data_IF_868586493433
#
_entry.id   IF_868586493433
#
_cell.length_a   1.000
_cell.length_b   1.000
_cell.length_c   1.000
_cell.angle_alpha   90.00
_cell.angle_beta   90.00
_cell.angle_gamma   90.00
#
_symmetry.space_group_name_H-M   'P 1'
#
loop_
_entity.id
_entity.type
_entity.pdbx_description
1 polymer ?
#
# COMPACT_ATOMS: atom_id res chain seq x y z
N UNK A 1 27.42 -80.10 -45.26
CA UNK A 1 27.62 -79.40 -44.18
C UNK A 1 26.15 -78.75 -43.77
N UNK A 2 25.15 -79.62 -43.32
CA UNK A 2 24.47 -79.06 -41.76
C UNK A 2 23.79 -78.19 -41.92
N UNK A 3 22.36 -78.14 -42.69
CA UNK A 3 20.89 -77.30 -42.48
C UNK A 3 20.84 -76.92 -41.08
N UNK A 4 21.38 -77.32 -40.09
CA UNK A 4 20.91 -76.69 -38.63
C UNK A 4 21.79 -75.25 -38.45
N UNK A 5 22.66 -74.85 -39.19
CA UNK A 5 23.57 -73.94 -39.14
C UNK A 5 23.00 -73.12 -39.96
N UNK A 6 21.89 -72.94 -40.83
CA UNK A 6 20.68 -72.41 -41.69
C UNK A 6 20.18 -71.58 -40.79
N UNK A 7 19.03 -72.74 -40.19
CA UNK A 7 18.07 -72.41 -39.45
C UNK A 7 18.82 -71.26 -38.06
N UNK A 8 20.13 -72.08 -37.31
CA UNK A 8 20.69 -70.84 -36.78
C UNK A 8 20.56 -69.28 -36.97
N UNK A 9 21.44 -69.45 -37.95
CA UNK A 9 21.89 -67.79 -38.62
C UNK A 9 20.48 -67.24 -38.75
N UNK A 10 19.57 -67.47 -39.37
CA UNK A 10 18.40 -67.27 -39.80
C UNK A 10 17.44 -66.63 -38.44
N UNK A 11 17.46 -67.65 -36.97
CA UNK A 11 16.95 -67.41 -36.22
C UNK A 11 17.92 -65.79 -35.21
N UNK A 12 19.03 -65.75 -35.59
CA UNK A 12 19.75 -64.96 -35.16
C UNK A 12 19.66 -63.60 -35.92
N UNK A 13 19.48 -63.56 -37.22
CA UNK A 13 19.11 -62.25 -37.82
C UNK A 13 18.04 -62.13 -37.58
N UNK A 14 16.98 -63.22 -37.37
CA UNK A 14 15.54 -62.20 -36.96
C UNK A 14 15.61 -61.58 -35.32
N UNK A 15 16.84 -62.61 -34.38
CA UNK A 15 16.64 -61.56 -33.07
C UNK A 15 17.24 -60.51 -33.22
N UNK A 16 18.66 -60.66 -34.21
CA UNK A 16 19.41 -59.53 -34.28
C UNK A 16 17.97 -58.05 -35.05
N UNK A 17 17.31 -58.44 -36.05
CA UNK A 17 16.43 -57.02 -36.64
C UNK A 17 15.46 -57.12 -35.15
N UNK A 18 14.62 -57.86 -34.64
CA UNK A 18 14.03 -57.27 -33.59
C UNK A 18 14.46 -56.46 -32.41
N UNK A 19 15.82 -56.86 -31.99
CA UNK A 19 17.06 -55.86 -31.29
C UNK A 19 17.08 -54.79 -31.63
N UNK A 20 17.20 -54.64 -33.41
CA UNK A 20 16.98 -53.22 -34.32
C UNK A 20 15.73 -52.18 -34.04
N UNK A 21 14.82 -53.31 -34.49
CA UNK A 21 13.26 -52.41 -34.19
C UNK A 21 13.06 -51.78 -32.69
N UNK A 22 13.50 -52.58 -31.29
CA UNK A 22 13.21 -51.98 -30.13
C UNK A 22 14.29 -51.12 -30.27
N UNK A 23 15.90 -50.85 -31.19
CA UNK A 23 16.58 -49.66 -30.84
C UNK A 23 16.12 -48.53 -31.36
N UNK A 24 15.72 -48.62 -32.73
CA UNK A 24 14.87 -47.83 -33.75
C UNK A 24 13.35 -47.08 -32.69
N UNK A 25 12.90 -48.28 -31.75
CA UNK A 25 11.69 -47.49 -31.33
C UNK A 25 12.00 -46.83 -29.59
N UNK A 26 13.09 -47.40 -29.27
CA UNK A 26 13.19 -46.16 -28.09
C UNK A 26 13.49 -44.69 -28.17
N UNK A 27 14.08 -44.14 -29.21
CA UNK A 27 14.27 -42.75 -28.96
C UNK A 27 12.78 -41.94 -29.38
N UNK A 28 12.33 -42.65 -30.11
CA UNK A 28 10.44 -42.26 -29.94
C UNK A 28 9.78 -42.51 -28.60
N UNK A 29 10.00 -43.17 -28.11
CA UNK A 29 9.65 -43.35 -26.43
C UNK A 29 10.09 -42.25 -25.64
N UNK A 30 11.51 -41.91 -25.77
CA UNK A 30 11.73 -40.71 -25.21
C UNK A 30 11.25 -39.34 -25.50
N UNK A 31 11.05 -39.58 -27.04
CA UNK A 31 10.40 -38.01 -27.21
C UNK A 31 8.79 -38.45 -27.03
N UNK A 32 8.26 -38.89 -27.02
CA UNK A 32 7.05 -39.15 -26.57
C UNK A 32 6.43 -38.77 -24.59
N UNK A 33 7.67 -39.07 -24.04
CA UNK A 33 7.57 -38.53 -22.55
C UNK A 33 8.20 -37.29 -22.73
N UNK A 34 8.99 -36.77 -23.14
CA UNK A 34 9.58 -35.11 -23.33
C UNK A 34 8.29 -34.51 -23.97
N UNK A 35 7.49 -35.03 -24.95
CA UNK A 35 6.37 -33.60 -25.17
C UNK A 35 5.22 -33.88 -24.36
N UNK A 36 4.64 -34.94 -23.56
CA UNK A 36 3.72 -35.65 -22.25
C UNK A 36 4.48 -34.40 -21.12
N UNK A 37 5.82 -34.64 -21.10
CA UNK A 37 6.41 -33.69 -19.78
C UNK A 37 6.51 -32.08 -20.00
N UNK A 38 6.37 -31.80 -21.16
CA UNK A 38 5.95 -30.56 -21.89
C UNK A 38 4.95 -29.76 -21.73
N UNK A 39 3.94 -31.00 -21.95
CA UNK A 39 2.47 -30.44 -22.17
C UNK A 39 2.00 -30.07 -20.64
N UNK A 40 2.26 -31.43 -19.78
CA UNK A 40 1.70 -30.74 -18.71
C UNK A 40 2.50 -29.52 -17.96
N UNK A 41 3.86 -29.50 -18.37
CA UNK A 41 4.25 -27.97 -17.94
C UNK A 41 3.75 -26.30 -18.39
N UNK A 42 3.12 -26.87 -19.64
CA UNK A 42 2.12 -25.73 -20.33
C UNK A 42 1.05 -25.61 -19.99
N UNK A 43 0.15 -27.17 -19.52
CA UNK A 43 -1.12 -27.05 -18.60
C UNK A 43 -1.21 -25.67 -17.27
N UNK A 44 0.03 -26.36 -16.66
CA UNK A 44 0.64 -26.41 -15.09
C UNK A 44 1.20 -24.15 -15.69
N UNK A 45 1.26 -23.88 -16.33
CA UNK A 45 1.92 -22.37 -16.90
C UNK A 45 0.49 -22.03 -17.44
N UNK A 46 0.25 -22.24 -18.18
CA UNK A 46 -1.42 -21.50 -18.43
C UNK A 46 -2.59 -21.52 -16.88
N UNK A 47 -2.38 -22.64 -16.41
CA UNK A 47 -3.43 -22.79 -15.18
C UNK A 47 -2.82 -21.40 -14.00
N UNK A 48 -1.36 -21.27 -13.41
CA UNK A 48 -0.81 -20.02 -12.90
C UNK A 48 -1.27 -18.89 -13.84
N UNK A 49 -1.28 -18.75 -14.98
CA UNK A 49 -1.50 -17.63 -15.71
C UNK A 49 -2.80 -17.27 -15.50
N UNK A 50 -4.16 -17.87 -15.54
CA UNK A 50 -5.16 -17.93 -15.72
C UNK A 50 -5.58 -17.73 -14.32
N UNK A 51 -5.27 -17.42 -13.12
CA UNK A 51 -5.39 -17.74 -11.85
C UNK A 51 -4.45 -16.34 -11.36
N UNK A 52 -3.34 -16.10 -11.70
CA UNK A 52 -2.95 -14.55 -11.52
C UNK A 52 -3.66 -13.57 -12.19
N UNK A 53 -3.83 -13.90 -13.76
CA UNK A 53 -4.93 -12.77 -13.75
C UNK A 53 -6.04 -12.61 -13.19
N UNK A 54 -6.90 -13.97 -12.40
CA UNK A 54 -8.30 -13.63 -11.94
C UNK A 54 -7.81 -12.80 -10.52
N UNK A 55 -6.48 -13.27 -9.86
CA UNK A 55 -6.18 -12.28 -8.70
C UNK A 55 -5.63 -10.82 -9.02
N UNK A 56 -5.39 -10.64 -10.46
CA UNK A 56 -5.09 -9.27 -10.30
C UNK A 56 -6.47 -8.54 -11.01
N UNK A 57 -7.28 -9.34 -11.29
CA UNK A 57 -8.97 -8.89 -11.75
C UNK A 57 -9.57 -8.71 -10.34
N UNK A 58 -9.42 -9.05 -9.30
CA UNK A 58 -9.72 -9.23 -8.01
C UNK A 58 -9.42 -7.88 -7.45
N UNK A 59 -8.00 -7.75 -7.27
CA UNK A 59 -7.33 -6.74 -6.76
C UNK A 59 -7.59 -5.48 -7.38
N UNK A 60 -7.75 -5.34 -8.86
CA UNK A 60 -8.36 -4.13 -9.46
C UNK A 60 -9.06 -3.84 -8.82
N UNK A 61 -10.79 -4.87 -8.70
CA UNK A 61 -11.67 -4.54 -8.42
C UNK A 61 -11.97 -4.19 -7.02
N UNK A 62 -11.36 -4.42 -6.08
CA UNK A 62 -11.14 -3.95 -4.53
C UNK A 62 -10.52 -3.01 -4.80
N UNK A 63 -9.25 -2.48 -5.26
CA UNK A 63 -8.62 -1.05 -5.30
C UNK A 63 -10.01 0.01 -6.36
N UNK A 64 -10.62 -0.16 -6.96
CA UNK A 64 -11.39 0.80 -7.56
C UNK A 64 -12.75 0.67 -6.51
N UNK A 65 -13.10 -0.05 -5.81
CA UNK A 65 -13.63 -0.05 -4.73
C UNK A 65 -13.33 0.81 -3.70
N UNK A 66 -12.47 0.77 -2.97
CA UNK A 66 -11.45 1.70 -2.43
C UNK A 66 -11.57 2.74 -2.20
N UNK A 67 -10.95 2.79 -3.73
CA UNK A 67 -11.17 4.48 -4.68
C UNK A 67 -12.61 5.67 -4.20
N UNK A 68 -13.52 4.42 -4.20
CA UNK A 68 -14.93 5.05 -4.88
C UNK A 68 -14.93 5.40 -3.36
N UNK A 69 -15.17 4.23 -1.83
CA UNK A 69 -15.04 4.24 -0.30
C UNK A 69 -14.02 5.89 0.05
N UNK A 70 -12.93 5.73 -0.73
CA UNK A 70 -12.10 7.53 0.05
C UNK A 70 -13.12 8.19 -1.14
N UNK A 71 -13.78 8.91 -1.97
CA UNK A 71 -13.84 9.75 -2.92
C UNK A 71 -15.11 10.21 -1.71
N UNK A 72 -15.90 8.84 -1.53
CA UNK A 72 -17.42 9.52 -0.45
C UNK A 72 -17.17 9.46 0.81
N UNK A 73 -15.55 9.40 1.08
CA UNK A 73 -15.19 9.80 2.46
C UNK A 73 -14.66 11.30 2.61
N UNK A 74 -14.15 11.63 1.36
CA UNK A 74 -13.61 13.18 1.29
C UNK A 74 -14.61 14.15 0.48
N UNK A 75 -16.27 13.55 0.19
CA UNK A 75 -17.27 14.45 -0.09
C UNK A 75 -17.69 14.77 1.42
N UNK A 76 -18.13 13.83 2.37
CA UNK A 76 -18.74 13.63 3.52
C UNK A 76 -17.88 14.43 4.54
N UNK A 77 -16.40 14.81 4.41
CA UNK A 77 -15.79 15.46 5.26
C UNK A 77 -15.86 16.85 4.53
N UNK A 78 -15.88 17.12 3.23
CA UNK A 78 -16.02 18.40 2.90
C UNK A 78 -17.30 19.12 3.24
N UNK A 79 -18.44 18.07 3.58
CA UNK A 79 -20.09 18.56 4.13
C UNK A 79 -19.67 19.33 5.69
N UNK A 80 -19.12 18.15 6.44
CA UNK A 80 -18.79 18.51 7.67
C UNK A 80 -18.09 19.31 8.14
N UNK A 81 -17.11 19.93 7.36
CA UNK A 81 -15.76 20.97 7.88
C UNK A 81 -16.62 22.37 7.96
N UNK A 82 -17.49 22.87 7.62
CA UNK A 82 -17.76 24.30 7.46
C UNK A 82 -18.60 23.99 9.02
N UNK A 83 -18.84 23.32 9.60
CA UNK A 83 -20.02 23.84 10.52
C UNK A 83 -18.82 23.31 11.90
N UNK A 84 -18.22 21.71 11.76
CA UNK A 84 -17.03 21.65 12.65
C UNK A 84 -15.94 23.11 12.89
N UNK A 85 -15.41 23.50 11.55
CA UNK A 85 -14.48 24.94 11.64
C UNK A 85 -15.56 26.13 12.49
N UNK A 86 -16.94 26.22 12.20
CA UNK A 86 -17.62 27.18 13.01
C UNK A 86 -17.57 26.75 13.99
N UNK A 87 -17.77 25.75 14.85
CA UNK A 87 -17.90 25.33 16.95
C UNK A 87 -16.37 25.86 17.14
N UNK A 88 -15.09 25.30 16.49
CA UNK A 88 -13.85 25.24 16.72
C UNK A 88 -12.99 26.46 16.38
N UNK A 89 -12.93 27.16 15.19
CA UNK A 89 -12.41 27.93 14.89
C UNK A 89 -13.21 29.51 14.73
N UNK A 90 -12.79 30.26 15.04
CA UNK A 90 -13.13 32.29 14.89
C UNK A 90 -12.60 32.58 13.59
N UNK A 91 -13.57 32.98 13.03
CA UNK A 91 -13.25 34.11 11.68
C UNK A 91 -12.39 35.53 12.50
N UNK A 92 -11.30 36.03 11.98
CA UNK A 92 -10.63 37.42 12.08
C UNK A 92 -11.06 38.10 10.78
N UNK A 93 -11.64 38.95 10.74
CA UNK A 93 -11.72 39.89 9.51
C UNK A 93 -10.65 40.43 9.15
N UNK A 94 -10.48 40.83 7.54
CA UNK A 94 -9.60 41.49 7.19
C UNK A 94 -9.74 43.04 7.26
N UNK A 95 -8.25 43.58 7.59
CA UNK A 95 -8.12 45.14 8.06
C UNK A 95 -6.53 45.08 8.67
N UNK A 96 -6.44 46.50 8.85
CA UNK A 96 -5.26 47.38 9.96
C UNK A 96 -5.05 46.41 11.17
N UNK A 97 -4.05 46.15 11.66
CA UNK A 97 -4.14 45.97 13.15
C UNK A 97 -2.38 46.56 13.61
N UNK A 98 -2.28 47.06 14.80
CA UNK A 98 -1.33 47.33 15.41
C UNK A 98 -0.47 46.15 15.68
N UNK A 99 0.67 45.69 15.45
CA UNK A 99 1.27 44.96 16.14
C UNK A 99 2.49 45.77 16.73
N UNK A 100 2.75 44.84 18.04
CA UNK A 100 4.16 45.61 18.77
C UNK A 100 3.59 46.46 20.07
N UNK A 101 4.22 46.62 21.15
CA UNK A 101 4.04 47.85 22.22
C UNK A 101 4.57 49.13 21.75
N UNK A 102 4.23 49.83 22.12
CA UNK A 102 3.83 51.49 21.94
C UNK A 102 5.16 51.92 23.38
N UNK A 103 4.69 51.86 24.44
CA UNK A 103 5.30 52.55 25.53
C UNK A 103 7.06 51.68 25.77
N UNK A 104 7.47 52.68 26.55
CA UNK A 104 8.89 52.44 26.87
C UNK A 104 9.41 51.22 27.82
N UNK A 105 8.25 50.40 28.74
CA UNK A 105 7.80 49.33 29.32
C UNK A 105 8.03 48.26 28.69
N UNK A 106 8.19 48.01 27.42
CA UNK A 106 7.63 47.11 26.66
C UNK A 106 9.14 46.33 25.75
N UNK A 107 9.28 44.92 25.95
CA UNK A 107 10.37 44.47 25.70
C UNK A 107 10.83 45.30 24.18
N UNK A 108 12.38 45.21 24.44
CA UNK A 108 12.86 46.02 23.15
C UNK A 108 12.53 45.06 21.93
N UNK A 109 12.31 43.57 21.97
CA UNK A 109 12.34 43.05 20.41
C UNK A 109 10.65 43.21 20.17
N UNK A 110 10.10 43.90 21.48
CA UNK A 110 8.53 43.73 21.08
C UNK A 110 8.13 44.93 20.25
N UNK A 111 8.82 45.60 19.85
CA UNK A 111 8.95 47.30 19.61
C UNK A 111 9.89 47.73 18.36
N UNK A 112 9.26 48.62 17.47
CA UNK A 112 8.03 49.38 17.45
C UNK A 112 6.83 48.54 17.43
N UNK A 113 6.00 49.52 17.81
CA UNK A 113 4.05 49.28 17.44
C UNK A 113 4.30 49.84 15.76
N UNK A 114 3.76 49.01 15.30
CA UNK A 114 3.47 49.64 13.63
C UNK A 114 2.38 49.20 12.75
N UNK A 115 1.50 48.91 11.96
CA UNK A 115 0.68 48.84 11.41
C UNK A 115 0.57 47.73 10.35
N UNK A 116 0.40 46.65 10.26
CA UNK A 116 0.29 45.62 9.28
C UNK A 116 -1.36 45.10 9.12
N UNK A 117 -1.17 45.01 8.02
CA UNK A 117 -2.36 45.06 6.82
C UNK A 117 -2.86 43.61 6.67
N UNK A 118 -4.11 42.63 7.53
CA UNK A 118 -4.03 41.38 6.97
C UNK A 118 -5.26 41.23 5.74
N UNK A 119 -5.61 39.81 5.69
CA UNK A 119 -6.53 39.68 5.27
C UNK A 119 -7.40 38.55 6.16
N UNK A 120 -8.52 38.37 5.71
CA UNK A 120 -9.51 37.70 6.49
C UNK A 120 -8.84 36.24 6.64
N UNK A 121 -8.81 35.93 7.79
CA UNK A 121 -8.76 34.17 8.32
C UNK A 121 -9.08 33.61 9.52
N UNK A 122 -9.02 32.52 9.71
CA UNK A 122 -9.74 31.65 10.61
C UNK A 122 -8.70 30.97 11.77
N UNK A 123 -8.67 31.17 12.80
CA UNK A 123 -7.98 30.67 14.16
C UNK A 123 -8.45 30.28 15.06
N UNK A 124 -7.90 28.60 15.60
CA UNK A 124 -8.60 27.56 16.66
C UNK A 124 -8.75 28.75 17.92
N UNK A 125 -10.07 28.92 18.03
CA UNK A 125 -10.54 29.17 19.77
C UNK A 125 -9.59 28.76 20.50
N UNK A 126 -8.75 27.21 21.36
CA UNK A 126 -8.09 26.80 21.70
C UNK A 126 -6.76 26.44 21.13
N UNK A 127 -5.87 26.09 21.92
CA UNK A 127 -4.65 25.66 21.18
C UNK A 127 -5.15 24.11 21.28
N UNK A 128 -3.98 23.49 19.87
CA UNK A 128 -4.84 22.12 19.86
C UNK A 128 -4.40 20.83 21.54
N UNK A 129 -5.53 20.52 21.68
CA UNK A 129 -5.53 19.69 22.84
C UNK A 129 -4.62 18.18 22.76
N UNK A 130 -3.91 17.52 23.95
CA UNK A 130 -3.76 16.55 23.74
C UNK A 130 -4.50 15.18 23.36
N UNK A 131 -5.49 15.34 23.50
CA UNK A 131 -6.59 14.37 22.88
C UNK A 131 -6.95 14.44 21.41
N UNK A 132 -6.80 15.54 20.95
CA UNK A 132 -6.92 16.05 19.50
C UNK A 132 -5.74 15.82 18.68
N UNK A 133 -4.27 16.09 19.36
CA UNK A 133 -3.43 15.41 18.95
C UNK A 133 -2.85 14.28 18.69
N UNK A 134 -3.77 13.22 19.80
CA UNK A 134 -3.17 11.86 20.33
C UNK A 134 -4.26 11.37 18.71
N UNK A 135 -5.18 11.76 18.49
CA UNK A 135 -6.49 10.95 16.84
C UNK A 135 -5.89 11.38 15.59
N UNK A 136 -4.57 12.24 15.95
CA UNK A 136 -3.55 13.00 14.44
C UNK A 136 -2.58 11.89 14.80
N UNK A 137 -2.27 11.64 15.88
CA UNK A 137 -1.27 10.69 15.69
C UNK A 137 -1.74 9.50 15.32
N UNK A 138 -2.93 8.83 15.62
CA UNK A 138 -3.05 7.73 15.11
C UNK A 138 -3.84 7.29 14.12
N UNK A 139 -4.17 8.54 13.41
CA UNK A 139 -4.53 7.81 11.96
C UNK A 139 -3.45 8.31 10.89
N UNK A 140 -2.38 9.04 11.47
CA UNK A 140 -0.92 9.25 10.11
C UNK A 140 -0.33 8.34 10.76
N UNK A 141 0.17 7.86 11.90
CA UNK A 141 1.00 7.38 12.50
C UNK A 141 2.44 7.70 12.72
N UNK A 142 2.13 9.28 12.81
CA UNK A 142 3.20 10.28 13.34
C UNK A 142 3.66 9.95 14.70
N UNK A 143 5.09 10.65 14.75
CA UNK A 143 5.69 10.50 16.13
C UNK A 143 5.06 10.91 17.21
N UNK A 144 4.66 10.40 18.46
CA UNK A 144 3.79 10.87 19.47
C UNK A 144 5.19 11.61 20.00
N UNK A 145 4.82 13.14 21.42
CA UNK A 145 5.26 13.78 21.72
C UNK A 145 6.35 13.16 22.52
N UNK A 146 7.44 13.33 23.19
CA UNK A 146 8.50 12.70 23.75
C UNK A 146 7.77 12.90 25.02
N UNK A 147 7.31 13.52 26.18
CA UNK A 147 6.65 13.48 27.13
C UNK A 147 5.67 12.69 27.73
N UNK A 148 5.10 11.94 26.55
CA UNK A 148 3.97 11.02 26.33
C UNK A 148 4.81 10.13 26.73
N UNK A 149 4.05 8.88 28.03
CA UNK A 149 4.42 7.73 28.43
C UNK A 149 3.58 6.81 27.76
N UNK A 150 4.47 5.74 27.16
CA UNK A 150 3.57 4.78 26.14
C UNK A 150 3.01 5.54 25.58
N UNK A 151 3.40 6.28 24.50
CA UNK A 151 2.96 6.58 23.20
C UNK A 151 1.41 8.07 23.70
N UNK A 152 1.52 8.37 25.02
CA UNK A 152 -0.14 9.18 25.39
C UNK A 152 0.06 9.80 26.24
N UNK A 153 -0.96 10.72 26.32
CA UNK A 153 -0.73 12.10 27.33
C UNK A 153 -1.10 11.22 28.82
N UNK A 154 -0.76 12.03 29.98
CA UNK A 154 -1.36 11.69 31.16
C UNK A 154 -2.49 11.90 31.52
N UNK A 155 -3.09 10.82 32.55
CA UNK A 155 -4.55 11.14 32.71
C UNK A 155 -5.17 12.06 33.47
N UNK A 156 -5.88 12.74 32.81
CA UNK A 156 -6.58 14.29 33.20
C UNK A 156 -6.18 15.37 32.60
N UNK A 157 -4.95 14.99 31.56
CA UNK A 157 -4.51 16.06 30.65
C UNK A 157 -5.34 16.11 29.39
N UNK A 158 -5.92 15.22 28.97
CA UNK A 158 -6.51 15.67 27.38
C UNK A 158 -6.78 16.98 26.75
N UNK A 159 -7.57 17.33 27.86
CA UNK A 159 -8.19 18.95 27.47
C UNK A 159 -6.86 19.85 27.33
N UNK A 160 -5.78 19.73 28.26
CA UNK A 160 -4.88 20.46 27.79
C UNK A 160 -4.25 20.59 26.33
N UNK A 161 -3.30 21.87 26.22
CA UNK A 161 -2.47 21.98 25.05
C UNK A 161 -1.71 20.86 25.14
N UNK A 162 -1.52 20.24 23.83
CA UNK A 162 -0.37 19.81 23.44
C UNK A 162 0.99 20.93 23.31
N UNK A 163 2.02 19.91 24.25
CA UNK A 163 3.34 20.43 23.89
C UNK A 163 4.55 19.35 23.22
N UNK A 164 5.56 20.22 23.42
CA UNK A 164 6.80 19.41 22.98
C UNK A 164 6.22 18.45 21.57
N UNK A 165 5.56 19.06 20.74
CA UNK A 165 5.24 18.72 19.06
C UNK A 165 6.35 18.81 18.43
#
# INVERSE_FOLDING_TARGET
MDNWILWILTCAAILYFVVLLLEFNRPSQTLMEQIDNQEVRRQDMTRRHAHAQEQSEEMKARLEKLENDMEDLETKRKDILPEANKRLMIQIPAGPFTMGGRDEDSPRNERPAHTVDQSAYYIGKTPVTNQEYREFVQCTGHRPPITWQRGTFSAGTGKHPVVNV
#
